data_IF_307364716942
#
_entry.id   IF_307364716942
#
_cell.length_a   1.000
_cell.length_b   1.000
_cell.length_c   1.000
_cell.angle_alpha   90.00
_cell.angle_beta   90.00
_cell.angle_gamma   90.00
#
_symmetry.space_group_name_H-M   'P 1'
#
loop_
_entity.id
_entity.type
_entity.pdbx_description
1 polymer ?
#
# COMPACT_ATOMS: atom_id res chain seq x y z
N UNK A 1 10.07 -6.45 6.58
CA UNK A 1 10.09 -5.35 6.01
C UNK A 1 8.64 -4.94 6.14
N UNK A 2 8.29 -3.58 6.56
CA UNK A 2 6.98 -2.93 6.49
C UNK A 2 6.87 -1.67 5.40
N UNK A 3 5.89 -2.13 4.45
CA UNK A 3 5.60 -1.38 3.22
C UNK A 3 4.44 -1.23 3.51
N UNK A 4 4.16 0.25 3.84
CA UNK A 4 2.73 1.16 3.59
C UNK A 4 2.18 1.21 2.21
N UNK A 5 1.11 0.96 1.60
CA UNK A 5 0.70 0.95 0.58
C UNK A 5 -0.46 2.37 -0.04
N UNK A 6 -0.32 3.03 -0.49
CA UNK A 6 -1.20 4.09 -1.13
C UNK A 6 -2.16 3.62 -1.37
N UNK A 7 -3.93 3.70 -0.97
CA UNK A 7 -5.05 3.29 -1.77
C UNK A 7 -5.31 4.78 -1.96
N UNK A 8 -5.29 5.28 -3.69
CA UNK A 8 -5.93 6.70 -3.78
C UNK A 8 -6.91 6.78 -3.58
N UNK A 9 -8.28 5.78 -3.32
CA UNK A 9 -9.27 6.16 -2.65
C UNK A 9 -9.54 6.91 -1.29
N UNK A 10 -8.52 7.18 -0.77
CA UNK A 10 -8.43 8.25 0.60
C UNK A 10 -8.92 9.52 0.29
N UNK A 11 -8.55 10.06 -1.43
CA UNK A 11 -8.21 11.51 -1.31
C UNK A 11 -9.39 11.96 -2.03
N UNK A 12 -10.47 11.39 -1.98
CA UNK A 12 -12.05 11.87 -3.16
C UNK A 12 -12.83 11.64 -1.72
N UNK A 13 -13.01 11.45 -0.67
CA UNK A 13 -14.02 11.18 0.77
C UNK A 13 -14.51 12.77 0.99
N UNK A 14 -13.92 13.45 1.12
CA UNK A 14 -14.19 14.79 1.87
C UNK A 14 -14.20 15.61 0.82
N UNK A 15 -15.38 15.99 0.02
CA UNK A 15 -16.12 17.15 -0.29
C UNK A 15 -17.65 16.71 -1.57
N UNK A 16 -18.87 16.29 -0.95
CA UNK A 16 -20.19 16.20 -1.54
C UNK A 16 -21.29 16.18 -0.57
N UNK A 17 -21.16 16.99 0.03
CA UNK A 17 -22.43 17.70 0.66
C UNK A 17 -23.34 18.41 -0.06
N UNK A 18 -23.98 17.53 -1.31
CA UNK A 18 -25.43 18.77 -1.56
C UNK A 18 -26.25 18.56 -0.83
N UNK A 19 -27.24 19.37 -0.55
CA UNK A 19 -28.52 19.78 0.22
C UNK A 19 -29.49 18.79 -0.41
N UNK A 20 -31.04 18.70 0.51
CA UNK A 20 -31.23 18.14 -0.73
C UNK A 20 -32.73 18.61 -1.36
N UNK A 21 -32.30 17.98 -2.64
CA UNK A 21 -33.46 18.79 -3.39
C UNK A 21 -35.09 18.07 -3.28
N UNK A 22 -36.20 18.02 -3.14
CA UNK A 22 -37.51 17.35 -3.08
C UNK A 22 -37.93 17.53 -4.46
N UNK A 23 -38.97 16.47 -5.12
CA UNK A 23 -39.25 15.95 -6.21
C UNK A 23 -40.54 16.88 -6.43
N UNK A 24 -40.66 17.32 -8.02
CA UNK A 24 -41.80 17.10 -8.70
C UNK A 24 -42.24 15.98 -9.88
N UNK A 25 -43.31 15.15 -9.10
CA UNK A 25 -44.47 15.11 -10.84
C UNK A 25 -43.67 14.26 -11.91
N UNK A 26 -44.20 12.93 -11.97
CA UNK A 26 -44.89 12.79 -13.30
C UNK A 26 -45.31 13.00 -14.35
N UNK A 27 -45.54 13.53 -15.75
CA UNK A 27 -46.13 13.20 -16.93
C UNK A 27 -46.03 12.58 -18.17
N UNK A 28 -46.99 11.64 -18.41
CA UNK A 28 -46.23 11.33 -19.48
C UNK A 28 -46.80 12.06 -20.66
N UNK A 29 -45.91 11.40 -22.17
CA UNK A 29 -46.27 12.00 -23.26
C UNK A 29 -45.59 11.70 -24.63
N UNK A 30 -46.35 11.34 -25.49
CA UNK A 30 -45.93 10.17 -26.79
C UNK A 30 -45.81 10.98 -27.55
N UNK A 31 -44.42 10.33 -28.38
CA UNK A 31 -44.64 9.69 -29.64
C UNK A 31 -43.80 10.66 -30.83
N UNK A 32 -42.26 10.49 -31.10
CA UNK A 32 -42.21 10.61 -33.14
C UNK A 32 -41.30 10.15 -33.63
N UNK A 33 -41.47 8.63 -34.38
CA UNK A 33 -40.23 8.11 -35.12
C UNK A 33 -39.84 8.83 -36.32
N UNK A 34 -38.51 8.68 -36.27
CA UNK A 34 -38.07 9.03 -37.74
C UNK A 34 -36.84 7.80 -38.45
N UNK A 35 -36.91 7.10 -38.83
CA UNK A 35 -35.69 5.72 -39.47
C UNK A 35 -34.43 6.42 -40.57
N UNK A 36 -33.63 5.80 -40.54
CA UNK A 36 -32.64 5.75 -41.47
C UNK A 36 -31.61 4.90 -41.41
N UNK A 37 -31.12 3.77 -41.49
CA UNK A 37 -30.85 2.76 -42.60
C UNK A 37 -29.29 2.85 -42.42
N UNK A 38 -28.62 1.79 -42.77
CA UNK A 38 -27.44 1.02 -42.03
C UNK A 38 -27.05 0.65 -43.98
N UNK A 39 -25.22 0.63 -44.14
CA UNK A 39 -24.79 -0.49 -44.83
C UNK A 39 -23.61 0.09 -44.94
N UNK A 40 -22.35 -0.85 -44.08
CA UNK A 40 -21.93 -1.62 -44.83
C UNK A 40 -20.71 -1.44 -45.87
N UNK A 41 -19.57 -1.12 -45.05
CA UNK A 41 -18.45 -1.04 -46.30
C UNK A 41 -17.51 -2.05 -45.72
N UNK A 42 -17.07 -2.90 -46.67
CA UNK A 42 -15.79 -3.94 -45.90
C UNK A 42 -14.53 -3.41 -45.92
N UNK A 43 -13.30 -3.86 -45.39
CA UNK A 43 -12.23 -3.50 -45.44
C UNK A 43 -11.96 -4.94 -45.26
N UNK A 44 -10.45 -5.11 -46.13
CA UNK A 44 -9.25 -6.30 -45.89
C UNK A 44 -7.69 -5.52 -45.57
N UNK A 45 -7.48 -6.25 -44.66
CA UNK A 45 -6.01 -6.19 -44.61
C UNK A 45 -5.03 -5.29 -43.54
N UNK A 46 -4.52 -6.15 -42.95
CA UNK A 46 -3.70 -6.11 -41.48
C UNK A 46 -2.03 -5.69 -42.49
N UNK A 47 -1.51 -4.42 -41.99
CA UNK A 47 -0.36 -3.77 -41.49
C UNK A 47 -0.11 -3.59 -40.54
N UNK A 48 0.45 -4.74 -39.18
CA UNK A 48 1.37 -4.46 -38.25
C UNK A 48 2.02 -3.19 -38.07
N UNK A 49 1.79 -2.09 -37.61
CA UNK A 49 2.80 -1.48 -37.27
C UNK A 49 3.25 -1.56 -36.03
N UNK A 50 4.38 -1.65 -35.07
CA UNK A 50 4.74 -2.14 -34.13
C UNK A 50 4.88 -0.64 -33.64
N UNK A 51 4.23 0.01 -32.65
CA UNK A 51 4.19 0.85 -31.67
C UNK A 51 5.45 0.50 -30.92
N UNK A 52 6.07 1.61 -31.45
CA UNK A 52 7.83 1.71 -30.54
C UNK A 52 7.08 2.54 -29.19
N UNK A 53 7.26 1.94 -28.20
CA UNK A 53 7.05 2.75 -26.82
C UNK A 53 7.53 4.22 -26.81
N UNK A 54 7.04 5.16 -26.94
CA UNK A 54 7.54 6.57 -26.92
C UNK A 54 8.42 7.21 -25.80
N UNK A 55 9.30 7.41 -25.56
CA UNK A 55 10.35 7.81 -24.80
C UNK A 55 9.75 9.14 -23.49
N UNK A 56 8.39 8.84 -23.23
CA UNK A 56 8.16 10.29 -22.19
C UNK A 56 6.80 9.72 -21.28
N UNK A 57 7.37 9.01 -20.62
CA UNK A 57 7.46 8.59 -19.26
C UNK A 57 8.29 9.07 -18.41
N UNK A 58 9.20 10.25 -18.61
CA UNK A 58 9.91 10.58 -17.84
C UNK A 58 8.68 11.25 -16.33
N UNK A 59 9.03 10.14 -15.20
CA UNK A 59 8.35 10.02 -14.12
C UNK A 59 8.79 11.11 -13.23
N UNK A 60 8.05 11.90 -12.88
CA UNK A 60 7.46 13.51 -12.71
C UNK A 60 7.98 13.30 -10.83
N UNK A 61 9.05 13.95 -10.96
CA UNK A 61 9.38 14.48 -9.86
C UNK A 61 9.16 15.45 -9.01
N UNK A 62 8.89 15.35 -7.26
CA UNK A 62 9.00 16.53 -6.68
C UNK A 62 10.30 17.47 -6.88
N UNK A 63 9.54 18.75 -6.61
CA UNK A 63 10.93 19.87 -6.94
C UNK A 63 11.34 19.73 -5.41
N UNK A 64 12.73 20.53 -5.61
CA UNK A 64 13.48 20.73 -4.24
C UNK A 64 12.61 21.56 -3.19
N UNK A 65 11.83 22.85 -3.37
CA UNK A 65 10.76 23.01 -2.38
C UNK A 65 10.51 21.89 -1.48
N UNK A 66 9.42 21.47 -2.19
CA UNK A 66 8.93 19.86 -2.00
C UNK A 66 9.38 19.06 -1.11
N UNK A 67 10.42 18.77 -1.69
CA UNK A 67 11.24 18.10 -0.69
C UNK A 67 11.77 18.18 0.68
N UNK A 68 12.31 19.86 0.68
CA UNK A 68 12.79 19.83 1.63
C UNK A 68 11.67 20.56 2.86
N UNK A 69 10.01 20.94 2.02
CA UNK A 69 8.72 21.13 2.66
C UNK A 69 8.62 19.75 3.67
N UNK A 70 9.02 18.70 2.67
CA UNK A 70 8.65 16.98 3.51
C UNK A 70 9.75 16.87 4.29
N UNK A 71 10.93 16.86 3.93
CA UNK A 71 11.95 17.10 4.89
C UNK A 71 11.75 17.63 7.01
N UNK A 72 11.20 18.99 6.44
CA UNK A 72 10.71 19.67 7.42
C UNK A 72 9.28 18.48 8.52
N UNK A 73 8.59 18.52 7.52
CA UNK A 73 7.53 17.92 8.11
C UNK A 73 8.39 16.83 8.98
N UNK A 74 8.95 15.74 9.01
CA UNK A 74 9.37 14.84 9.27
C UNK A 74 9.46 15.12 11.12
N UNK A 75 10.19 16.11 11.27
CA UNK A 75 10.03 16.56 12.96
C UNK A 75 9.00 16.82 13.46
N UNK A 76 8.34 17.45 13.00
CA UNK A 76 6.78 17.43 13.38
C UNK A 76 5.88 16.38 13.14
N UNK A 77 5.91 15.55 12.38
CA UNK A 77 5.35 14.22 12.28
C UNK A 77 5.62 13.32 13.50
N UNK A 78 7.24 13.42 13.38
CA UNK A 78 7.79 12.50 14.59
C UNK A 78 7.35 12.57 16.16
N UNK A 79 6.96 14.15 16.58
CA UNK A 79 6.60 14.65 17.87
C UNK A 79 4.98 14.11 17.61
N UNK A 80 4.29 14.51 16.39
CA UNK A 80 3.11 13.64 16.79
C UNK A 80 3.07 12.85 17.01
N UNK A 81 3.51 11.11 16.51
CA UNK A 81 3.38 9.93 16.58
C UNK A 81 3.96 9.59 17.68
N UNK A 82 4.99 10.46 18.23
CA UNK A 82 5.44 10.52 19.82
C UNK A 82 4.35 10.49 20.91
N UNK A 83 3.66 11.88 20.70
CA UNK A 83 2.77 11.97 21.41
C UNK A 83 1.61 11.14 21.48
N UNK A 84 1.12 10.46 20.13
CA UNK A 84 -0.25 9.48 19.78
C UNK A 84 0.04 8.29 21.07
N UNK A 85 1.30 7.81 20.35
CA UNK A 85 1.60 6.50 20.91
C UNK A 85 2.17 6.70 22.54
N UNK A 86 2.48 7.72 23.04
CA UNK A 86 3.12 7.84 24.41
C UNK A 86 4.56 6.94 23.98
N UNK A 87 5.31 6.69 23.13
CA UNK A 87 6.54 6.52 23.12
C UNK A 87 7.86 7.39 22.96
N UNK A 88 8.83 7.71 23.64
CA UNK A 88 9.71 8.62 23.55
C UNK A 88 10.51 8.72 22.37
N UNK A 89 10.94 9.90 22.41
CA UNK A 89 11.99 10.25 20.97
C UNK A 89 13.70 9.99 21.71
N UNK A 90 14.35 8.76 21.50
CA UNK A 90 15.55 8.54 22.24
C UNK A 90 16.54 9.28 21.02
N UNK A 91 16.30 9.35 20.13
CA UNK A 91 17.18 10.03 19.43
C UNK A 91 16.56 10.64 18.35
N UNK A 92 17.02 11.39 17.00
CA UNK A 92 16.83 11.72 15.67
C UNK A 92 16.61 10.88 14.82
N UNK A 93 15.43 10.87 14.26
CA UNK A 93 15.69 9.41 12.83
C UNK A 93 16.18 10.24 11.44
N UNK A 94 16.73 9.25 11.07
CA UNK A 94 17.75 9.88 9.56
C UNK A 94 16.38 9.43 8.74
N UNK A 95 16.57 10.70 7.62
CA UNK A 95 16.05 10.87 6.64
C UNK A 95 16.76 10.92 4.96
N UNK A 96 15.83 10.10 4.06
CA UNK A 96 16.77 9.88 3.11
C UNK A 96 15.47 10.15 1.93
N UNK A 97 15.80 11.16 0.74
CA UNK A 97 14.97 10.98 -0.37
C UNK A 97 14.97 9.76 -1.19
N UNK A 98 14.48 9.15 -1.84
CA UNK A 98 14.93 8.11 -2.58
C UNK A 98 13.91 7.82 -3.99
N UNK A 99 14.89 7.51 -5.06
CA UNK A 99 13.69 7.07 -6.45
C UNK A 99 13.40 5.65 -6.50
N UNK A 100 12.01 5.62 -7.68
CA UNK A 100 11.60 4.56 -7.59
C UNK A 100 12.60 2.99 -8.43
N UNK A 101 14.00 3.34 -9.38
CA UNK A 101 14.71 2.18 -9.09
C UNK A 101 15.32 1.92 -8.13
N UNK A 102 15.74 2.84 -7.37
CA UNK A 102 16.24 2.59 -5.65
C UNK A 102 15.28 1.45 -4.87
N UNK A 103 13.82 2.14 -4.82
CA UNK A 103 12.92 1.22 -3.99
C UNK A 103 12.50 -0.40 -4.62
N UNK A 104 12.84 -0.30 -6.41
CA UNK A 104 12.41 -1.85 -6.46
C UNK A 104 13.86 -2.29 -6.20
N UNK A 105 15.03 -1.86 -6.19
CA UNK A 105 16.09 -2.68 -6.13
C UNK A 105 16.40 -2.69 -4.30
N UNK A 106 16.05 -2.22 -3.76
CA UNK A 106 15.55 -2.40 -2.32
C UNK A 106 14.40 -3.51 -2.11
N UNK A 107 13.19 -3.40 -2.75
CA UNK A 107 12.48 -4.60 -2.56
C UNK A 107 12.72 -5.96 -3.39
N UNK A 108 13.38 -5.82 -4.83
CA UNK A 108 13.97 -6.86 -5.03
C UNK A 108 15.23 -7.76 -4.12
N UNK A 109 16.33 -6.84 -3.45
CA UNK A 109 17.22 -7.59 -3.01
C UNK A 109 16.66 -7.95 -1.37
N UNK A 110 15.73 -7.84 -1.18
CA UNK A 110 15.13 -8.27 0.24
C UNK A 110 14.15 -9.58 -0.30
N UNK A 111 13.61 -9.65 -1.70
CA UNK A 111 12.80 -10.49 -1.94
C UNK A 111 13.79 -11.53 -2.53
N UNK A 112 14.79 -11.83 -3.02
CA UNK A 112 15.95 -12.65 -3.60
C UNK A 112 16.83 -13.30 -2.18
N UNK A 113 17.08 -12.89 -0.96
CA UNK A 113 18.16 -12.97 0.11
C UNK A 113 17.64 -13.95 1.23
N UNK A 114 16.36 -14.07 0.98
CA UNK A 114 15.66 -14.50 2.52
C UNK A 114 15.24 -16.00 2.16
N UNK A 115 15.10 -16.88 3.57
CA UNK A 115 13.76 -17.39 3.38
C UNK A 115 12.26 -17.49 3.14
N UNK A 116 12.24 -16.08 3.27
CA UNK A 116 11.11 -15.37 2.16
C UNK A 116 10.76 -15.50 1.04
N UNK A 117 12.21 -15.57 0.31
CA UNK A 117 11.64 -16.11 -0.77
C UNK A 117 11.76 -17.52 -0.87
N UNK A 118 11.77 -18.59 -0.39
CA UNK A 118 11.76 -19.61 -0.56
C UNK A 118 10.37 -20.07 -0.19
N UNK A 119 9.55 -18.87 0.84
CA UNK A 119 8.70 -19.58 0.83
C UNK A 119 7.54 -18.59 0.05
N UNK A 120 7.85 -17.47 -0.89
CA UNK A 120 6.68 -16.87 -2.07
C UNK A 120 7.08 -17.96 -3.30
N UNK A 121 8.30 -18.20 -3.61
CA UNK A 121 8.44 -19.57 -4.67
C UNK A 121 7.31 -21.02 -4.38
N UNK A 122 7.86 -20.67 -2.89
CA UNK A 122 6.64 -22.59 -2.44
C UNK A 122 5.04 -22.14 -2.71
N UNK A 123 4.50 -21.04 -1.95
CA UNK A 123 3.40 -20.61 -2.34
C UNK A 123 2.98 -20.41 -3.73
N UNK A 124 3.76 -19.60 -4.28
CA UNK A 124 3.15 -19.47 -5.81
C UNK A 124 3.28 -21.02 -6.65
N UNK A 125 4.44 -22.14 -6.31
CA UNK A 125 3.70 -23.46 -6.72
C UNK A 125 2.45 -23.53 -6.34
N UNK A 126 2.32 -23.85 -5.06
CA UNK A 126 0.92 -24.31 -4.65
C UNK A 126 -0.41 -23.83 -5.67
N UNK A 127 -0.14 -22.63 -5.31
CA UNK A 127 -1.23 -21.68 -5.65
C UNK A 127 -1.22 -21.81 -7.60
N UNK A 128 -0.51 -22.31 -8.30
CA UNK A 128 -0.40 -22.68 -9.45
C UNK A 128 -0.96 -24.34 -9.30
N UNK A 129 -0.18 -24.95 -8.03
CA UNK A 129 -1.12 -26.74 -8.42
C UNK A 129 -2.65 -26.88 -8.16
N UNK A 130 -3.09 -25.84 -7.83
CA UNK A 130 -4.73 -25.72 -6.96
C UNK A 130 -5.17 -24.99 -8.15
N UNK A 131 -4.68 -24.57 -9.23
CA UNK A 131 -5.23 -23.82 -10.43
C UNK A 131 -5.57 -22.23 -10.01
N UNK A 132 -5.37 -21.88 -9.15
CA UNK A 132 -5.63 -20.31 -8.31
C UNK A 132 -4.94 -19.22 -9.03
N UNK A 133 -3.29 -19.62 -9.36
CA UNK A 133 -2.92 -19.21 -10.60
C UNK A 133 -2.64 -19.40 -11.94
N UNK A 134 -2.54 -18.68 -12.64
CA UNK A 134 -2.24 -19.25 -14.22
C UNK A 134 -0.76 -20.47 -13.77
N UNK A 135 -0.42 -21.30 -14.93
CA UNK A 135 1.00 -21.94 -14.81
C UNK A 135 2.10 -21.20 -15.22
N UNK A 136 2.40 -20.06 -15.97
CA UNK A 136 3.01 -19.23 -16.74
C UNK A 136 2.99 -18.13 -15.86
N UNK A 137 2.16 -17.54 -14.67
CA UNK A 137 1.90 -16.59 -14.03
C UNK A 137 3.30 -16.50 -13.21
N UNK A 138 4.23 -15.50 -12.77
CA UNK A 138 5.42 -14.81 -12.45
C UNK A 138 4.94 -14.27 -11.06
N UNK A 139 4.46 -14.86 -10.15
CA UNK A 139 4.21 -14.27 -8.93
C UNK A 139 5.42 -13.19 -8.35
N UNK A 140 6.45 -13.12 -8.49
CA UNK A 140 7.72 -12.35 -7.30
C UNK A 140 7.41 -10.82 -8.65
N UNK A 141 7.83 -11.44 -9.88
CA UNK A 141 7.94 -9.97 -11.01
C UNK A 141 6.70 -9.31 -10.66
N UNK A 142 5.24 -10.01 -10.42
CA UNK A 142 4.26 -9.05 -9.95
C UNK A 142 3.84 -8.21 -9.01
N UNK A 143 4.86 -9.17 -7.83
CA UNK A 143 4.47 -8.05 -6.00
C UNK A 143 5.79 -6.85 -6.42
N UNK A 144 6.87 -7.44 -7.20
CA UNK A 144 7.76 -5.74 -6.95
C UNK A 144 7.23 -5.15 -7.99
N UNK A 145 6.34 -5.15 -9.07
CA UNK A 145 5.51 -4.24 -10.23
C UNK A 145 4.10 -3.55 -9.24
N UNK A 146 3.47 -4.54 -8.43
CA UNK A 146 2.67 -4.17 -7.67
C UNK A 146 3.29 -2.80 -6.33
N UNK A 147 4.19 -3.65 -5.55
CA UNK A 147 4.98 -2.65 -4.69
C UNK A 147 5.93 -1.63 -5.38
N UNK A 148 6.46 -1.40 -6.69
CA UNK A 148 6.81 -0.55 -6.82
C UNK A 148 5.71 0.68 -7.58
N UNK A 149 4.66 0.36 -7.94
CA UNK A 149 3.30 1.21 -8.08
C UNK A 149 2.78 1.92 -6.67
N UNK A 150 2.62 1.36 -5.34
CA UNK A 150 1.85 1.43 -4.09
C UNK A 150 2.80 1.93 -3.16
N UNK A 151 4.23 1.97 -2.87
CA UNK A 151 5.02 2.08 -2.29
C UNK A 151 4.86 3.99 -2.04
N UNK A 152 4.67 4.05 -0.67
CA UNK A 152 4.39 5.42 -0.55
C UNK A 152 5.38 5.86 0.65
N UNK A 153 6.44 5.26 0.98
CA UNK A 153 7.76 5.22 2.37
C UNK A 153 7.93 4.13 2.84
N UNK A 154 8.97 4.31 3.80
CA UNK A 154 9.62 2.94 4.42
C UNK A 154 10.18 3.59 5.65
N UNK A 155 10.17 2.21 6.31
CA UNK A 155 11.34 2.84 7.68
C UNK A 155 12.38 1.52 7.23
N UNK A 156 13.67 1.58 7.16
CA UNK A 156 14.42 0.52 7.13
C UNK A 156 14.94 0.87 8.69
N UNK A 157 14.82 -0.87 8.99
CA UNK A 157 15.44 -0.61 10.59
C UNK A 157 16.62 -1.21 11.16
N UNK A 158 17.32 -1.62 9.69
CA UNK A 158 18.86 -1.79 10.09
C UNK A 158 19.83 -0.99 9.55
N UNK A 159 19.19 0.56 8.72
CA UNK A 159 19.79 1.92 8.34
C UNK A 159 19.00 2.65 9.29
N UNK A 160 18.17 2.22 10.10
CA UNK A 160 17.37 3.10 11.19
C UNK A 160 17.34 4.58 10.34
N UNK A 161 16.57 4.30 8.99
CA UNK A 161 16.42 5.65 8.24
C UNK A 161 15.16 5.44 7.47
N UNK A 162 14.23 6.51 7.44
CA UNK A 162 13.06 6.86 6.84
C UNK A 162 13.44 6.70 5.62
N UNK A 163 12.45 6.37 4.82
CA UNK A 163 12.43 6.55 3.19
C UNK A 163 11.72 7.23 2.25
N UNK A 164 11.83 8.62 2.35
CA UNK A 164 10.58 9.76 1.60
C UNK A 164 11.00 9.22 -0.11
N UNK A 165 9.73 9.26 -0.61
CA UNK A 165 9.71 9.16 -2.04
C UNK A 165 10.13 10.46 -3.18
N UNK A 166 10.62 10.58 -3.91
CA UNK A 166 11.07 11.63 -4.84
C UNK A 166 9.85 12.20 -5.96
N UNK A 167 8.69 11.12 -6.52
CA UNK A 167 8.02 11.19 -7.20
C UNK A 167 6.35 11.32 -6.43
N UNK A 168 6.07 11.06 -5.05
CA UNK A 168 4.72 11.24 -4.82
C UNK A 168 4.68 13.07 -4.16
N UNK A 169 3.62 13.75 -4.34
CA UNK A 169 3.74 14.74 -3.54
C UNK A 169 3.33 14.77 -2.07
N UNK A 170 4.19 15.66 -1.43
CA UNK A 170 4.41 15.95 0.06
C UNK A 170 3.11 15.32 0.65
N UNK A 171 2.23 16.21 0.47
CA UNK A 171 0.62 15.88 1.38
C UNK A 171 -0.04 14.68 1.54
N UNK A 172 0.31 13.95 0.99
CA UNK A 172 0.12 12.63 0.13
C UNK A 172 1.28 11.34 0.88
N UNK A 173 2.22 11.94 0.89
CA UNK A 173 3.09 11.20 1.98
C UNK A 173 3.18 11.33 3.60
N UNK A 174 2.38 12.36 3.82
CA UNK A 174 2.45 12.64 5.47
C UNK A 174 1.96 12.31 6.26
N UNK A 175 0.39 11.72 5.96
CA UNK A 175 -0.18 10.53 6.76
C UNK A 175 1.03 8.78 6.80
N UNK A 176 1.65 8.55 5.52
CA UNK A 176 2.19 7.16 5.43
C UNK A 176 3.27 8.03 6.30
N UNK A 177 4.41 8.90 6.32
CA UNK A 177 5.56 9.39 7.50
C UNK A 177 4.85 8.79 8.84
N UNK A 178 3.75 9.39 9.06
CA UNK A 178 2.79 9.41 10.14
C UNK A 178 3.47 7.49 10.85
N UNK A 179 3.03 6.74 10.24
CA UNK A 179 3.15 5.41 10.43
C UNK A 179 4.46 4.97 10.37
N UNK A 180 5.73 5.29 9.36
CA UNK A 180 6.60 5.23 9.26
C UNK A 180 7.33 5.65 10.57
N UNK A 181 7.26 6.77 10.88
CA UNK A 181 8.17 7.09 12.13
C UNK A 181 7.44 6.67 13.56
N UNK A 182 6.28 5.73 13.15
CA UNK A 182 5.71 5.25 14.36
C UNK A 182 6.57 3.59 14.61
N UNK A 183 7.15 3.26 13.58
CA UNK A 183 8.56 2.52 13.55
C UNK A 183 9.60 2.47 14.33
N UNK A 184 9.69 4.09 13.40
CA UNK A 184 11.33 4.53 14.09
C UNK A 184 11.16 4.42 15.23
N UNK A 185 10.06 5.09 16.01
CA UNK A 185 9.78 5.15 17.42
C UNK A 185 9.66 3.62 18.28
N UNK A 186 8.74 2.55 17.86
CA UNK A 186 8.83 1.42 18.13
C UNK A 186 10.35 0.80 18.45
N UNK A 187 11.13 0.46 17.22
CA UNK A 187 12.22 0.44 16.93
C UNK A 187 13.08 1.14 18.32
N UNK A 188 13.54 2.36 18.30
CA UNK A 188 14.17 3.18 19.63
C UNK A 188 13.17 2.35 20.93
N UNK A 189 12.27 1.87 20.94
CA UNK A 189 11.55 1.13 22.20
C UNK A 189 11.88 0.25 22.82
N UNK A 190 11.81 -0.49 21.46
CA UNK A 190 11.90 -2.15 21.63
C UNK A 190 13.00 -2.77 20.86
N UNK A 191 13.30 -2.23 19.69
CA UNK A 191 14.34 -3.22 18.64
C UNK A 191 13.52 -3.69 18.09
N UNK A 192 13.32 -3.32 16.87
CA UNK A 192 11.90 -4.15 16.15
C UNK A 192 12.76 -5.64 15.68
N UNK A 193 14.31 -5.48 15.33
CA UNK A 193 15.00 -6.38 14.65
C UNK A 193 14.74 -7.38 15.55
N UNK A 194 15.16 -7.62 16.45
CA UNK A 194 15.16 -8.46 17.04
C UNK A 194 13.72 -9.23 18.05
N UNK A 195 12.89 -7.87 17.98
CA UNK A 195 11.92 -8.04 18.39
C UNK A 195 10.54 -8.99 17.24
N UNK A 196 10.55 -8.72 16.07
CA UNK A 196 10.24 -9.45 15.08
C UNK A 196 10.69 -10.55 14.50
N UNK A 197 12.18 -11.17 14.69
CA UNK A 197 12.95 -12.48 14.79
C UNK A 197 12.61 -13.32 15.92
N UNK A 198 11.22 -13.15 17.07
CA UNK A 198 11.10 -14.12 17.76
C UNK A 198 9.77 -14.44 17.32
N UNK A 199 10.30 -16.23 16.94
CA UNK A 199 9.49 -16.72 16.32
C UNK A 199 9.58 -17.19 14.81
N UNK A 200 10.18 -15.85 13.90
CA UNK A 200 10.15 -16.40 12.98
C UNK A 200 10.89 -17.24 12.00
N UNK A 201 10.20 -18.57 12.47
CA UNK A 201 10.48 -20.21 11.67
C UNK A 201 9.71 -20.71 11.17
N UNK A 202 10.41 -20.70 9.78
CA UNK A 202 9.37 -21.23 8.63
C UNK A 202 9.31 -22.52 8.61
N UNK A 203 7.47 -23.16 9.53
CA UNK A 203 7.71 -24.36 9.48
C UNK A 203 7.54 -25.15 8.31
N UNK A 204 6.88 -24.71 7.31
CA UNK A 204 7.02 -24.91 5.96
C UNK A 204 8.34 -26.04 5.26
N UNK A 205 9.64 -25.41 5.71
CA UNK A 205 11.05 -25.50 5.80
C UNK A 205 11.20 -26.45 6.22
N UNK A 206 11.09 -27.05 7.25
CA UNK A 206 11.28 -28.56 8.42
C UNK A 206 10.45 -29.64 7.45
N UNK A 207 11.28 -31.01 7.54
CA UNK A 207 10.38 -32.34 7.15
C UNK A 207 9.62 -32.82 8.16
N UNK A 208 10.36 -32.15 9.45
CA UNK A 208 9.53 -32.94 10.71
C UNK A 208 8.21 -32.28 11.25
N UNK A 209 7.29 -32.91 11.67
CA UNK A 209 6.09 -32.39 11.94
C UNK A 209 6.26 -30.83 13.20
N UNK A 210 5.87 -30.27 12.96
CA UNK A 210 6.04 -28.94 14.08
C UNK A 210 5.90 -29.12 15.45
N UNK A 211 6.33 -28.93 16.38
CA UNK A 211 6.22 -28.98 17.68
C UNK A 211 5.30 -28.10 18.36
N UNK A 212 4.45 -28.26 19.55
CA UNK A 212 4.04 -27.26 19.77
C UNK A 212 4.64 -25.70 20.88
N UNK A 213 5.93 -26.29 20.35
CA UNK A 213 6.95 -24.50 21.02
C UNK A 213 6.55 -23.76 19.19
N UNK A 214 7.10 -24.87 18.28
CA UNK A 214 7.26 -24.23 17.03
C UNK A 214 6.07 -23.15 16.41
N UNK A 215 4.83 -23.67 17.15
CA UNK A 215 3.55 -23.23 16.72
C UNK A 215 2.99 -22.11 18.15
N UNK A 216 3.77 -21.86 19.13
CA UNK A 216 3.54 -20.98 19.90
C UNK A 216 4.38 -19.87 19.40
N UNK A 217 5.73 -20.56 19.13
CA UNK A 217 6.54 -19.50 18.07
C UNK A 217 5.93 -18.75 17.10
N UNK A 218 5.47 -19.49 16.48
CA UNK A 218 4.48 -19.14 14.67
C UNK A 218 3.71 -18.18 14.87
N UNK A 219 2.78 -18.41 16.39
CA UNK A 219 1.99 -17.55 17.08
C UNK A 219 2.11 -16.15 17.79
N UNK A 220 3.23 -16.46 17.97
CA UNK A 220 3.91 -14.90 18.94
C UNK A 220 4.52 -14.00 17.69
N UNK A 221 5.26 -14.61 16.91
CA UNK A 221 5.40 -13.81 15.82
C UNK A 221 4.46 -13.14 14.99
N UNK A 222 3.11 -13.94 14.89
CA UNK A 222 2.38 -13.30 14.16
C UNK A 222 1.08 -11.94 15.19
N UNK A 223 1.81 -12.13 16.52
CA UNK A 223 1.13 -11.21 17.33
C UNK A 223 1.79 -10.25 17.75
N UNK A 224 3.01 -9.96 17.25
CA UNK A 224 4.20 -9.28 17.46
C UNK A 224 4.04 -8.02 16.05
N UNK A 225 3.82 -8.92 15.03
CA UNK A 225 3.44 -8.29 13.53
C UNK A 225 2.56 -7.01 14.04
N UNK A 226 0.89 -7.77 14.44
CA UNK A 226 -0.21 -7.93 14.52
C UNK A 226 -0.04 -6.71 15.34
N UNK A 227 0.68 -6.32 16.75
CA UNK A 227 0.46 -4.76 17.21
C UNK A 227 1.47 -4.06 16.62
N UNK A 228 2.44 -4.25 16.19
CA UNK A 228 3.44 -3.38 15.80
C UNK A 228 2.85 -2.68 14.34
N UNK A 229 2.39 -3.24 13.45
CA UNK A 229 1.54 -2.86 12.41
C UNK A 229 0.15 -1.95 12.65
N UNK A 230 -0.75 -2.93 13.42
CA UNK A 230 -1.62 -1.93 14.09
C UNK A 230 -1.89 -0.60 14.83
N UNK A 231 -0.66 -0.63 15.80
CA UNK A 231 -0.37 0.62 16.00
C UNK A 231 0.06 2.20 14.93
N UNK A 232 0.93 1.46 14.71
CA UNK A 232 1.36 2.72 13.21
C UNK A 232 0.54 2.66 12.58
N UNK A 233 -0.55 1.80 12.08
CA UNK A 233 -1.91 2.24 11.31
C UNK A 233 -3.03 2.97 12.06
N UNK A 234 -3.15 2.96 13.14
CA UNK A 234 -3.95 3.59 14.08
C UNK A 234 -3.20 5.21 13.49
N UNK A 235 -1.10 5.78 14.27
CA UNK A 235 -1.01 6.70 14.48
C UNK A 235 -1.57 7.43 13.10
N UNK A 236 -1.28 6.08 11.68
CA UNK A 236 -1.60 7.66 10.25
C UNK A 236 -3.33 7.75 10.25
N UNK A 237 -3.95 7.33 10.86
CA UNK A 237 -5.59 7.72 10.70
C UNK A 237 -5.48 8.88 11.63
N UNK A 238 -5.05 8.52 13.13
CA UNK A 238 -5.62 9.56 13.99
C UNK A 238 -4.48 11.32 13.43
N UNK A 239 -3.37 11.03 12.25
CA UNK A 239 -2.87 11.83 11.98
C UNK A 239 -3.80 13.01 10.77
N UNK A 240 -4.26 11.92 9.80
CA UNK A 240 -5.19 11.82 9.05
C UNK A 240 -6.70 12.93 9.71
N UNK A 241 -6.50 12.40 10.79
CA UNK A 241 -8.15 12.94 11.85
C UNK A 241 -7.77 14.25 12.22
N UNK A 242 -6.37 14.55 12.55
CA UNK A 242 -6.23 15.21 13.95
C UNK A 242 -6.79 16.80 13.26
N UNK A 243 -6.69 17.19 11.83
CA UNK A 243 -6.85 18.88 11.68
C UNK A 243 -8.68 18.75 11.57
N UNK A 244 -9.38 17.43 11.59
CA UNK A 244 -10.84 18.10 12.02
C UNK A 244 -11.23 17.63 13.96
N UNK A 245 -9.86 17.31 14.70
CA UNK A 245 -10.18 17.54 16.04
C UNK A 245 -10.45 16.10 16.22
N UNK A 246 -10.46 15.30 15.51
CA UNK A 246 -11.12 13.51 15.46
C UNK A 246 -9.82 12.45 15.66
N UNK A 247 -10.28 11.47 16.35
CA UNK A 247 -9.75 10.53 16.22
C UNK A 247 -10.03 9.37 16.36
N UNK A 248 -9.35 7.97 16.07
CA UNK A 248 -9.87 6.49 16.04
C UNK A 248 -10.82 6.20 16.93
N UNK A 249 -10.15 6.96 18.51
CA UNK A 249 -11.29 6.64 19.40
C UNK A 249 -12.41 6.95 19.60
N UNK A 250 -12.80 8.29 19.05
CA UNK A 250 -13.78 9.41 19.01
C UNK A 250 -15.04 9.40 17.82
N UNK A 251 -14.14 8.24 16.38
CA UNK A 251 -14.97 8.30 15.68
C UNK A 251 -15.05 7.23 15.18
N UNK A 252 -16.18 6.17 15.90
CA UNK A 252 -15.83 5.15 15.25
C UNK A 252 -16.87 4.83 13.86
N UNK A 253 -17.69 5.99 13.65
CA UNK A 253 -18.03 6.18 12.18
C UNK A 253 -17.05 5.74 11.20
N UNK A 254 -16.26 6.91 11.18
CA UNK A 254 -15.19 6.83 10.47
C UNK A 254 -14.36 6.07 10.16
N UNK A 255 -14.05 5.65 11.18
CA UNK A 255 -13.32 4.01 11.11
C UNK A 255 -14.02 3.16 10.76
N UNK A 256 -15.48 3.16 10.65
CA UNK A 256 -16.16 1.95 9.96
C UNK A 256 -16.01 1.92 8.28
N UNK A 257 -16.39 3.39 8.05
CA UNK A 257 -16.14 4.47 6.55
C UNK A 257 -14.74 3.83 6.11
N UNK A 258 -13.65 4.39 6.62
CA UNK A 258 -12.39 4.06 6.26
C UNK A 258 -12.51 2.14 5.55
N UNK A 259 -12.79 1.55 7.05
CA UNK A 259 -12.43 -0.02 7.05
C UNK A 259 -13.24 -0.37 5.17
N UNK A 260 -14.49 0.01 5.46
CA UNK A 260 -15.06 -0.35 4.01
C UNK A 260 -14.45 0.44 2.75
N UNK A 261 -13.56 1.63 3.05
CA UNK A 261 -13.12 2.05 1.60
C UNK A 261 -11.79 1.12 1.34
N UNK A 262 -11.02 0.51 2.36
CA UNK A 262 -9.70 -0.80 2.43
C UNK A 262 -10.21 -1.88 1.59
N UNK A 263 -11.24 -2.25 1.91
CA UNK A 263 -11.78 -3.43 1.63
C UNK A 263 -12.35 -3.36 -0.10
N UNK A 264 -12.20 -2.29 -0.63
CA UNK A 264 -12.61 -1.80 -1.85
C UNK A 264 -11.48 -2.26 -2.59
N UNK A 265 -10.48 -2.03 -2.20
CA UNK A 265 -9.35 -2.13 -2.28
C UNK A 265 -8.11 -1.35 -3.09
N UNK A 266 -7.51 -1.20 -4.33
CA UNK A 266 -6.95 -0.80 -4.88
C UNK A 266 -7.29 -0.25 -6.40
N UNK A 267 -8.53 0.33 -6.24
CA UNK A 267 -8.98 0.49 -7.56
C UNK A 267 -8.63 0.85 -8.92
N UNK A 268 -7.63 1.95 -8.55
CA UNK A 268 -6.36 2.68 -9.38
C UNK A 268 -5.26 2.04 -10.02
N UNK A 269 -4.96 0.75 -8.92
CA UNK A 269 -3.61 0.00 -9.43
C UNK A 269 -3.63 -0.50 -10.51
N UNK A 270 -2.91 0.03 -12.01
CA UNK A 270 -3.03 -1.12 -13.58
C UNK A 270 -2.61 -2.46 -12.48
N UNK A 271 -1.50 -2.47 -12.02
CA UNK A 271 -1.02 -3.93 -11.40
C UNK A 271 -2.11 -4.89 -10.95
N UNK A 272 -2.60 -4.06 -9.80
CA UNK A 272 -3.95 -4.70 -8.89
C UNK A 272 -4.66 -5.28 -9.92
N UNK A 273 -5.69 -4.14 -10.93
CA UNK A 273 -6.37 -4.62 -12.02
C UNK A 273 -6.41 -5.61 -12.84
N UNK A 274 -4.68 -6.00 -13.36
CA UNK A 274 -4.63 -7.11 -14.10
C UNK A 274 -4.27 -8.58 -13.26
N UNK A 275 -4.02 -8.51 -12.12
CA UNK A 275 -3.86 -9.39 -11.15
C UNK A 275 -4.96 -10.24 -11.20
N UNK A 276 -4.39 -11.73 -10.88
CA UNK A 276 -5.38 -13.23 -11.47
C UNK A 276 -6.14 -12.91 -10.39
N UNK A 277 -7.33 -13.53 -10.32
CA UNK A 277 -8.93 -13.66 -9.55
C UNK A 277 -8.71 -13.68 -7.92
N UNK A 278 -7.66 -14.87 -7.70
CA UNK A 278 -7.78 -15.22 -6.47
C UNK A 278 -6.69 -13.94 -5.72
N UNK A 279 -5.87 -13.29 -6.76
CA UNK A 279 -5.07 -12.59 -5.47
C UNK A 279 -6.09 -10.92 -5.71
N UNK A 280 -6.97 -10.72 -6.26
CA UNK A 280 -8.14 -10.00 -6.41
C UNK A 280 -9.27 -10.20 -4.96
N UNK A 281 -9.16 -11.25 -4.43
CA UNK A 281 -10.51 -11.88 -3.56
C UNK A 281 -9.89 -12.26 -2.52
N UNK A 282 -8.38 -12.78 -2.52
CA UNK A 282 -7.67 -13.08 -1.45
C UNK A 282 -7.98 -12.09 -0.41
#
# INVERSE_FOLDING_TARGET
MMLVFLSTSFLLAGSQEQPPKTPPASSQGAGSSAKTAAKHGDSPGAKTGAQSATPDDAEKKISPQAAEELFRSVDEILKFASKDTALPIHQDVQRRLVNRDEVVAFVRKHMEEDEDAKRLRRSELVLKKFGLLPRDFDLQTFLIALLREQVAGYYDPQAKTVNLLDWIEPEQQKPVLAHELTHALQDQSFGLEKYMKVGDTDLGASQKEPTVQDIEDDEQSTAHQAVVEGQAMVVLLDYELAPTGQSVTDSPQIVQALKAGMLVGTADSVEYRNAPLYIKEA
#
